data_IF_555743844414
#
_entry.id   IF_555743844414
#
_cell.length_a   1.000
_cell.length_b   1.000
_cell.length_c   1.000
_cell.angle_alpha   90.00
_cell.angle_beta   90.00
_cell.angle_gamma   90.00
#
_symmetry.space_group_name_H-M   'P 1'
#
loop_
_entity.id
_entity.type
_entity.pdbx_description
1 polymer ?
#
# COMPACT_ATOMS: atom_id res chain seq x y z
N UNK A 1 64.12 9.58 -39.52
CA UNK A 1 63.54 8.68 -38.21
C UNK A 1 62.77 9.94 -37.14
N UNK A 2 62.34 10.80 -37.27
CA UNK A 2 62.48 11.67 -36.15
C UNK A 2 61.04 12.08 -36.42
N UNK A 3 60.71 12.15 -37.68
CA UNK A 3 59.06 12.63 -38.41
C UNK A 3 57.93 11.24 -38.51
N UNK A 4 58.31 10.19 -37.76
CA UNK A 4 57.86 8.92 -37.53
C UNK A 4 57.46 9.11 -36.41
N UNK A 5 58.28 9.37 -34.73
CA UNK A 5 58.05 9.47 -33.86
C UNK A 5 57.04 10.55 -33.27
N UNK A 6 57.22 11.68 -33.72
CA UNK A 6 56.30 13.13 -33.69
C UNK A 6 54.63 12.52 -33.85
N UNK A 7 54.77 11.77 -35.47
CA UNK A 7 53.16 11.63 -35.60
C UNK A 7 52.40 10.63 -34.57
N UNK A 8 53.19 9.86 -33.94
CA UNK A 8 52.71 8.62 -33.64
C UNK A 8 52.14 9.00 -31.81
N UNK A 9 53.12 9.86 -31.18
CA UNK A 9 52.63 10.66 -29.95
C UNK A 9 51.77 11.64 -30.44
N UNK A 10 51.73 12.52 -31.30
CA UNK A 10 50.26 13.18 -31.55
C UNK A 10 49.29 12.28 -31.62
N UNK A 11 49.06 11.30 -32.70
CA UNK A 11 48.07 10.42 -32.94
C UNK A 11 47.87 9.39 -31.42
N UNK A 12 48.66 9.60 -30.40
CA UNK A 12 48.37 8.68 -29.05
C UNK A 12 47.58 9.63 -28.42
N UNK A 13 48.15 10.79 -28.21
CA UNK A 13 47.07 12.32 -27.42
C UNK A 13 45.91 12.71 -28.01
N UNK A 14 45.71 12.51 -29.40
CA UNK A 14 44.20 12.87 -29.48
C UNK A 14 43.30 11.91 -29.38
N UNK A 15 43.90 10.33 -29.55
CA UNK A 15 43.00 9.30 -29.26
C UNK A 15 42.66 9.19 -27.66
N UNK A 16 43.44 10.05 -26.88
CA UNK A 16 42.88 9.73 -25.58
C UNK A 16 42.13 10.54 -25.36
N UNK A 17 42.00 12.04 -25.69
CA UNK A 17 41.44 12.90 -25.85
C UNK A 17 40.38 12.70 -26.16
N UNK A 18 39.53 11.80 -27.63
CA UNK A 18 38.64 11.46 -28.32
C UNK A 18 37.75 10.28 -27.36
N UNK A 19 38.70 9.57 -26.34
CA UNK A 19 38.84 8.75 -25.63
C UNK A 19 37.62 8.86 -24.54
N UNK A 20 38.27 10.36 -23.87
CA UNK A 20 37.60 10.92 -22.67
C UNK A 20 36.38 11.58 -22.76
N UNK A 21 36.57 12.35 -23.97
CA UNK A 21 35.54 12.99 -24.46
C UNK A 21 33.88 12.40 -24.78
N UNK A 22 34.23 11.04 -25.34
CA UNK A 22 33.14 10.18 -25.59
C UNK A 22 33.17 9.18 -24.23
N UNK A 23 33.44 9.53 -23.57
CA UNK A 23 33.71 8.42 -21.86
C UNK A 23 32.42 9.36 -21.08
N UNK A 24 33.15 11.02 -21.05
CA UNK A 24 32.10 11.93 -20.22
C UNK A 24 30.32 12.38 -21.15
N UNK A 25 30.59 11.87 -22.29
CA UNK A 25 29.68 12.13 -22.91
C UNK A 25 28.36 10.76 -22.92
N UNK A 26 29.25 9.99 -22.38
CA UNK A 26 28.58 8.31 -21.92
C UNK A 26 28.01 8.39 -20.62
N UNK A 27 28.63 9.06 -19.77
CA UNK A 27 28.09 9.60 -18.67
C UNK A 27 26.77 10.38 -18.47
N UNK A 28 26.74 11.60 -19.23
CA UNK A 28 25.95 12.36 -19.18
C UNK A 28 24.48 12.01 -20.08
N UNK A 29 24.67 11.00 -21.00
CA UNK A 29 23.30 10.01 -21.29
C UNK A 29 22.73 8.75 -20.48
N UNK A 30 23.86 8.85 -19.33
CA UNK A 30 23.41 7.80 -18.24
C UNK A 30 23.04 8.38 -17.15
N UNK A 31 23.34 9.75 -17.10
CA UNK A 31 22.69 10.29 -16.14
C UNK A 31 21.43 11.10 -16.38
N UNK A 32 21.01 10.85 -17.52
CA UNK A 32 19.94 11.40 -17.88
C UNK A 32 18.78 10.65 -17.34
N UNK A 33 18.70 9.37 -16.97
CA UNK A 33 17.66 8.85 -16.61
C UNK A 33 17.19 9.58 -15.50
N UNK A 34 15.65 10.20 -16.02
CA UNK A 34 14.72 11.39 -15.82
C UNK A 34 13.60 10.28 -14.67
N UNK A 35 14.70 9.96 -13.10
CA UNK A 35 13.96 9.69 -11.94
C UNK A 35 12.57 11.32 -11.65
N UNK A 36 11.99 12.00 -12.21
CA UNK A 36 11.13 12.63 -11.58
C UNK A 36 10.52 12.02 -9.98
N UNK A 37 11.06 12.42 -9.11
CA UNK A 37 10.20 11.79 -8.22
C UNK A 37 8.71 12.64 -7.80
N UNK A 38 8.33 11.69 -7.85
CA UNK A 38 6.85 11.81 -7.74
C UNK A 38 6.28 12.23 -6.13
N UNK A 39 7.17 12.50 -5.41
CA UNK A 39 6.61 13.32 -4.53
C UNK A 39 6.09 14.90 -3.97
N UNK A 40 6.40 15.69 -5.39
CA UNK A 40 6.51 16.86 -5.34
C UNK A 40 4.98 17.72 -5.94
N UNK A 41 3.92 16.87 -6.62
CA UNK A 41 2.90 16.92 -7.41
C UNK A 41 1.55 16.61 -6.80
N UNK A 42 1.49 17.54 -5.49
CA UNK A 42 0.04 17.60 -5.19
C UNK A 42 -1.28 18.23 -5.71
N UNK A 43 -1.84 17.60 -6.04
CA UNK A 43 -3.28 18.15 -6.46
C UNK A 43 -3.86 19.16 -6.08
N UNK A 44 -3.71 19.07 -4.74
CA UNK A 44 -4.49 19.50 -3.71
C UNK A 44 -4.73 21.42 -4.10
N UNK A 45 -5.45 22.15 -3.49
CA UNK A 45 -5.58 23.42 -3.58
C UNK A 45 -4.63 24.38 -2.85
N UNK A 46 -3.91 25.36 -3.08
CA UNK A 46 -2.83 25.60 -2.26
C UNK A 46 -3.69 26.21 -1.07
N UNK A 47 -2.75 25.83 0.33
CA UNK A 47 -3.31 26.26 1.64
C UNK A 47 -3.46 24.97 2.40
N UNK A 48 -3.51 23.65 1.38
CA UNK A 48 -3.69 22.99 2.42
C UNK A 48 -2.36 21.61 2.59
N UNK A 49 -2.33 22.13 3.24
CA UNK A 49 -0.70 21.52 3.99
C UNK A 49 -0.90 20.39 5.77
N UNK A 50 -2.05 20.45 5.98
CA UNK A 50 -2.10 19.58 7.36
C UNK A 50 -3.47 19.21 7.21
N UNK A 51 -3.71 18.34 7.47
CA UNK A 51 -5.08 17.24 7.05
C UNK A 51 -5.28 16.23 8.69
N UNK A 52 -6.34 16.29 8.94
CA UNK A 52 -6.71 15.65 9.91
C UNK A 52 -8.13 14.49 9.24
N UNK A 53 -7.21 13.07 9.58
CA UNK A 53 -8.20 12.27 9.55
C UNK A 53 -8.73 11.31 11.03
N UNK A 54 -10.28 11.56 10.76
CA UNK A 54 -11.18 10.84 12.36
C UNK A 54 -11.03 9.68 12.26
N UNK A 55 -11.54 9.17 13.42
CA UNK A 55 -11.79 7.60 13.07
C UNK A 55 -13.00 7.35 11.72
N UNK A 56 -12.40 6.56 11.39
CA UNK A 56 -13.43 6.02 10.17
C UNK A 56 -14.62 5.28 10.29
N UNK A 57 -15.73 6.21 10.40
CA UNK A 57 -17.02 5.43 10.11
C UNK A 57 -17.39 4.33 9.84
N UNK A 58 -17.81 3.20 10.38
CA UNK A 58 -18.16 1.94 9.65
C UNK A 58 -19.87 1.48 10.13
N UNK A 59 -20.06 1.18 9.01
CA UNK A 59 -21.58 1.00 8.71
C UNK A 59 -21.97 -0.61 8.11
N UNK A 60 -20.94 -1.13 7.76
CA UNK A 60 -20.70 -2.36 7.37
C UNK A 60 -20.73 -3.45 8.38
N UNK A 61 -20.87 -4.48 8.35
CA UNK A 61 -20.97 -5.95 9.12
C UNK A 61 -20.00 -6.05 9.60
N UNK A 62 -18.60 -6.14 9.09
CA UNK A 62 -17.12 -6.33 9.29
C UNK A 62 -16.87 -5.10 10.50
N UNK A 63 -17.06 -5.44 11.98
CA UNK A 63 -17.15 -4.35 13.10
C UNK A 63 -15.76 -3.60 13.82
N UNK A 64 -14.38 -4.84 12.93
CA UNK A 64 -13.06 -4.28 13.41
C UNK A 64 -12.73 -3.30 12.25
N UNK A 65 -13.00 -3.14 11.19
CA UNK A 65 -12.87 -2.66 9.96
C UNK A 65 -12.42 -0.72 9.90
N UNK A 66 -13.45 -0.68 10.98
CA UNK A 66 -12.92 1.22 10.86
C UNK A 66 -11.78 1.44 11.56
N UNK A 67 -11.46 0.76 12.82
CA UNK A 67 -10.26 1.36 13.10
C UNK A 67 -8.45 0.74 12.46
N UNK A 68 -8.94 -0.53 11.50
CA UNK A 68 -7.71 -0.75 10.54
C UNK A 68 -7.74 -0.28 9.19
N UNK A 69 -8.66 0.52 9.10
CA UNK A 69 -8.64 1.34 7.72
C UNK A 69 -8.58 2.97 8.43
N UNK A 70 -8.92 3.34 9.72
CA UNK A 70 -7.84 5.04 10.02
C UNK A 70 -6.51 4.48 9.87
N UNK A 71 -6.29 3.51 10.66
CA UNK A 71 -4.25 3.53 10.68
C UNK A 71 -3.88 3.54 9.44
N UNK A 72 -4.27 2.78 8.58
CA UNK A 72 -3.91 2.69 7.18
C UNK A 72 -4.27 3.94 6.62
N UNK A 73 -4.82 4.88 6.27
CA UNK A 73 -5.10 6.13 6.18
C UNK A 73 -3.60 6.76 6.40
N UNK A 74 -4.46 6.72 7.81
CA UNK A 74 -3.23 7.97 8.36
C UNK A 74 -1.31 7.44 8.06
N UNK A 75 -1.13 6.05 8.23
CA UNK A 75 -0.14 5.73 7.71
C UNK A 75 0.31 5.85 6.20
N UNK A 76 -0.33 5.99 5.37
CA UNK A 76 -0.40 6.18 4.20
C UNK A 76 0.04 7.39 3.66
N UNK A 77 -1.02 8.64 3.87
CA UNK A 77 -1.13 9.90 4.12
C UNK A 77 0.23 10.59 5.14
N UNK A 78 1.23 9.65 6.09
CA UNK A 78 2.34 10.31 6.68
C UNK A 78 3.55 9.63 5.64
N UNK A 79 3.58 8.75 5.42
CA UNK A 79 3.97 7.80 4.08
C UNK A 79 5.15 8.85 2.92
N UNK A 80 3.80 9.49 2.50
CA UNK A 80 4.58 10.08 1.51
C UNK A 80 4.75 11.67 1.84
N UNK A 81 4.59 12.21 2.60
CA UNK A 81 4.62 13.68 3.08
C UNK A 81 4.52 14.37 2.22
N UNK A 82 3.12 14.54 1.04
CA UNK A 82 2.75 15.61 0.50
C UNK A 82 2.08 16.58 1.64
N UNK A 83 1.21 15.59 2.19
CA UNK A 83 0.58 16.84 3.68
C UNK A 83 1.51 16.39 4.90
N UNK A 84 0.98 16.76 5.75
CA UNK A 84 1.28 16.65 7.35
C UNK A 84 -0.33 16.28 7.93
N UNK A 85 -0.18 15.13 8.63
CA UNK A 85 -1.25 14.52 9.48
C UNK A 85 -1.19 14.57 10.91
N UNK A 86 -2.35 15.68 11.35
CA UNK A 86 -2.33 16.10 12.53
C UNK A 86 -3.62 15.25 13.69
N UNK A 87 -3.26 15.43 14.85
CA UNK A 87 -4.18 14.54 15.55
C UNK A 87 -4.92 15.90 15.89
N UNK A 88 -5.38 16.80 16.02
CA UNK A 88 -6.32 17.69 16.18
C UNK A 88 -6.88 18.56 15.00
N UNK A 89 -7.94 18.27 15.12
CA UNK A 89 -9.26 19.22 13.64
C UNK A 89 -9.09 20.27 13.91
N UNK A 90 -8.51 21.37 15.04
CA UNK A 90 -7.97 22.51 15.25
C UNK A 90 -6.94 22.84 14.74
N UNK A 91 -5.93 22.28 14.37
CA UNK A 91 -4.58 22.31 13.57
C UNK A 91 -4.81 22.13 12.42
N UNK A 92 -5.60 21.30 11.83
CA UNK A 92 -6.00 21.01 10.03
C UNK A 92 -6.29 22.30 9.22
N UNK A 93 -5.83 21.81 8.30
CA UNK A 93 -6.27 23.01 7.22
C UNK A 93 -7.75 22.17 6.11
N UNK A 94 -7.40 20.85 6.40
CA UNK A 94 -8.46 20.19 5.39
C UNK A 94 -8.93 18.71 6.74
N UNK A 95 -10.30 17.72 6.53
CA UNK A 95 -10.13 17.14 7.11
C UNK A 95 -10.52 15.81 5.95
N UNK A 96 -10.12 14.29 6.28
CA UNK A 96 -10.78 13.62 5.51
C UNK A 96 -11.80 12.62 6.45
N UNK A 97 -12.99 13.08 5.70
CA UNK A 97 -14.28 12.16 5.86
C UNK A 97 -14.50 10.61 5.03
N UNK A 98 -14.19 9.92 6.02
CA UNK A 98 -14.63 8.24 5.12
C UNK A 98 -15.38 7.68 6.46
N UNK A 99 -16.34 6.97 5.57
CA UNK A 99 -17.44 6.24 6.00
C UNK A 99 -17.19 4.66 5.13
N UNK A 100 -16.86 3.34 5.87
CA UNK A 100 -17.09 1.85 5.36
C UNK A 100 -18.61 1.86 5.19
N UNK A 101 -19.22 1.77 3.81
CA UNK A 101 -20.47 0.96 3.50
C UNK A 101 -20.53 -0.02 2.78
N UNK A 102 -19.55 -1.15 2.87
CA UNK A 102 -19.63 -2.54 2.53
C UNK A 102 -18.17 -3.23 2.72
N UNK A 103 -18.64 -4.41 3.31
CA UNK A 103 -17.30 -5.18 3.25
C UNK A 103 -18.09 -6.61 3.18
N UNK A 104 -17.66 -6.72 1.90
CA UNK A 104 -18.09 -8.31 1.53
C UNK A 104 -16.83 -9.13 0.85
N UNK A 105 -17.13 -10.39 1.02
CA UNK A 105 -16.48 -11.38 1.02
C UNK A 105 -17.04 -12.75 0.02
N UNK A 106 -16.18 -13.17 -1.15
CA UNK A 106 -16.68 -13.88 -1.91
C UNK A 106 -16.54 -15.32 -2.15
N UNK A 107 -16.29 -16.59 -1.84
CA UNK A 107 -15.68 -17.60 -2.31
C UNK A 107 -15.79 -17.70 -3.63
N UNK A 108 -14.48 -18.04 -3.67
CA UNK A 108 -14.27 -18.37 -5.47
C UNK A 108 -13.83 -20.01 -5.68
N UNK A 109 -13.73 -20.68 -5.17
CA UNK A 109 -12.83 -22.05 -5.28
C UNK A 109 -12.92 -22.71 -3.86
N UNK A 110 -13.48 -23.82 -3.88
CA UNK A 110 -13.71 -24.68 -2.69
C UNK A 110 -13.35 -25.82 -3.03
N UNK A 111 -12.27 -26.63 -1.76
CA UNK A 111 -11.90 -28.54 -2.04
C UNK A 111 -13.01 -28.93 -2.07
N UNK A 112 -13.44 -29.88 -3.19
CA UNK A 112 -14.23 -30.96 -3.11
C UNK A 112 -14.63 -31.94 -2.81
N UNK A 113 -14.34 -32.21 -1.61
CA UNK A 113 -14.34 -32.91 0.04
C UNK A 113 -14.23 -32.49 1.15
N UNK A 114 -14.31 -31.33 1.15
CA UNK A 114 -14.42 -30.57 2.66
C UNK A 114 -14.93 -29.15 2.78
N UNK A 115 -15.50 -28.74 1.53
CA UNK A 115 -16.21 -27.46 1.09
C UNK A 115 -14.96 -26.20 1.66
N UNK A 116 -13.47 -26.52 1.90
CA UNK A 116 -12.84 -25.48 2.14
C UNK A 116 -12.78 -24.58 1.34
N UNK A 117 -12.86 -22.83 1.25
CA UNK A 117 -12.18 -22.00 0.15
C UNK A 117 -10.53 -22.10 0.16
N UNK A 118 -10.37 -22.14 -0.86
CA UNK A 118 -8.90 -22.17 -1.33
C UNK A 118 -8.53 -21.19 -1.79
N UNK A 119 -10.02 -20.50 -1.93
CA UNK A 119 -9.48 -18.82 -2.69
C UNK A 119 -10.91 -18.33 -2.24
N UNK A 120 -10.20 -16.38 -1.97
CA UNK A 120 -11.83 -16.09 -1.65
C UNK A 120 -11.48 -14.35 -1.87
N UNK A 121 -12.64 -13.34 -2.63
CA UNK A 121 -12.38 -12.51 -2.74
C UNK A 121 -12.88 -11.55 -1.63
N UNK A 122 -12.04 -10.34 -1.29
CA UNK A 122 -12.53 -9.85 -0.51
C UNK A 122 -12.87 -8.40 -0.92
N UNK A 123 -14.14 -7.68 -0.77
CA UNK A 123 -14.11 -6.45 -1.37
C UNK A 123 -14.05 -5.27 -0.44
N UNK A 124 -13.89 -3.80 -0.46
CA UNK A 124 -14.18 -2.94 0.59
C UNK A 124 -15.24 -1.81 -0.27
N UNK A 125 -16.50 -1.23 -0.33
CA UNK A 125 -16.92 0.13 -0.79
C UNK A 125 -16.63 0.95 0.57
N UNK A 126 -15.94 2.11 0.09
CA UNK A 126 -16.26 3.84 1.17
C UNK A 126 -16.76 4.44 0.44
N UNK A 127 -17.37 5.77 0.92
CA UNK A 127 -17.79 7.13 0.76
C UNK A 127 -16.54 7.93 1.69
N UNK A 128 -15.66 8.49 0.36
CA UNK A 128 -14.61 9.33 0.92
C UNK A 128 -15.01 10.82 0.67
N UNK A 129 -14.54 11.76 1.25
CA UNK A 129 -14.49 12.90 1.00
C UNK A 129 -13.40 13.93 1.76
N UNK A 130 -12.76 14.56 0.95
CA UNK A 130 -12.06 15.81 1.82
C UNK A 130 -12.66 17.03 1.59
N UNK A 131 -12.48 17.17 2.80
CA UNK A 131 -12.99 18.69 2.92
C UNK A 131 -12.52 19.49 3.82
N UNK A 132 -12.46 21.39 3.21
CA UNK A 132 -11.68 22.36 4.29
C UNK A 132 -12.31 22.26 5.13
N UNK A 133 -11.50 23.41 6.50
CA UNK A 133 -12.49 23.42 7.56
C UNK A 133 -13.97 23.96 7.83
N UNK A 134 -14.17 24.74 6.38
CA UNK A 134 -15.15 25.93 6.43
C UNK A 134 -16.49 24.83 5.54
N UNK A 135 -15.84 23.51 5.58
CA UNK A 135 -17.43 22.54 4.88
C UNK A 135 -16.90 22.08 3.66
N UNK A 136 -16.46 23.19 3.13
CA UNK A 136 -16.24 22.87 1.01
C UNK A 136 -15.49 21.80 0.96
N UNK A 137 -16.38 20.65 0.19
CA UNK A 137 -15.59 19.61 -0.51
C UNK A 137 -14.56 20.29 -1.62
N UNK A 138 -13.09 19.39 -1.23
CA UNK A 138 -12.08 19.54 -2.14
C UNK A 138 -12.59 18.29 -3.21
N UNK A 139 -12.38 17.46 -2.68
CA UNK A 139 -12.34 16.10 -3.48
C UNK A 139 -13.48 14.81 -2.56
N UNK A 140 -14.05 14.38 -3.60
CA UNK A 140 -15.14 12.99 -2.90
C UNK A 140 -15.21 11.99 -4.08
N UNK A 141 -15.54 10.90 -3.49
CA UNK A 141 -15.15 9.26 -4.06
C UNK A 141 -16.55 8.63 -3.69
N UNK A 142 -18.05 8.81 -3.33
CA UNK A 142 -19.18 8.34 -2.46
C UNK A 142 -18.91 6.72 -2.77
N UNK A 143 -18.35 5.85 -3.29
CA UNK A 143 -18.48 4.75 -3.95
C UNK A 143 -17.12 3.84 -3.81
N UNK A 144 -16.19 4.30 -3.91
CA UNK A 144 -14.58 3.76 -3.90
C UNK A 144 -14.63 2.00 -4.09
N UNK A 145 -14.59 1.40 -4.70
CA UNK A 145 -14.31 0.21 -4.42
C UNK A 145 -12.94 -0.91 -4.32
N UNK A 146 -12.66 -1.17 -3.93
CA UNK A 146 -11.27 -2.50 -3.65
C UNK A 146 -11.64 -3.39 -3.68
N UNK A 147 -11.21 -4.41 -4.70
CA UNK A 147 -11.52 -6.24 -4.28
C UNK A 147 -9.74 -7.03 -4.53
N UNK A 148 -9.72 -7.48 -3.32
CA UNK A 148 -8.26 -8.47 -3.25
C UNK A 148 -8.80 -9.97 -3.42
N UNK A 149 -8.00 -10.48 -4.46
CA UNK A 149 -8.30 -12.24 -3.68
C UNK A 149 -6.92 -12.60 -3.00
N UNK A 150 -7.40 -13.57 -1.97
CA UNK A 150 -6.72 -14.46 -1.18
C UNK A 150 -6.93 -15.47 -1.38
N UNK A 151 -5.42 -16.54 -1.24
CA UNK A 151 -5.46 -17.63 -1.48
C UNK A 151 -5.83 -18.32 0.24
N UNK A 152 -6.57 -19.21 0.11
CA UNK A 152 -6.91 -20.39 1.72
C UNK A 152 -5.71 -21.06 1.48
N UNK A 153 -4.58 -20.98 2.80
CA UNK A 153 -3.54 -21.95 2.67
C UNK A 153 -4.39 -22.91 3.64
N UNK A 154 -4.52 -24.51 2.73
CA UNK A 154 -5.34 -25.51 3.47
C UNK A 154 -4.02 -26.18 4.14
N UNK A 155 -2.55 -25.94 4.24
CA UNK A 155 -1.47 -26.76 5.33
C UNK A 155 -0.95 -25.62 6.32
N UNK A 156 -1.98 -25.31 7.28
CA UNK A 156 -0.95 -25.31 8.70
C UNK A 156 -0.43 -27.11 9.23
N UNK A 157 0.84 -27.62 8.90
CA UNK A 157 1.21 -28.55 9.45
C UNK A 157 1.60 -27.82 10.76
N UNK A 158 1.09 -28.14 11.70
CA UNK A 158 1.09 -28.39 13.41
C UNK A 158 2.00 -29.43 13.85
N UNK A 159 3.18 -29.06 13.89
CA UNK A 159 3.71 -29.74 14.46
C UNK A 159 3.55 -30.37 15.31
N UNK A 160 2.69 -31.22 16.26
CA UNK A 160 2.60 -31.77 17.42
C UNK A 160 3.73 -32.13 17.83
N UNK A 161 4.40 -31.35 18.98
CA UNK A 161 5.36 -31.69 20.02
C UNK A 161 4.66 -32.67 20.59
N UNK A 162 5.41 -33.88 20.70
CA UNK A 162 4.66 -34.97 22.00
C UNK A 162 4.28 -34.13 23.44
N UNK A 163 4.79 -32.80 23.67
CA UNK A 163 5.31 -32.49 25.13
C UNK A 163 3.63 -32.00 25.82
N UNK A 164 2.62 -32.13 25.21
CA UNK A 164 1.26 -31.52 25.19
C UNK A 164 0.45 -32.89 25.54
N UNK A 165 1.04 -33.83 25.50
CA UNK A 165 -0.04 -35.24 25.99
C UNK A 165 -0.54 -35.85 27.23
N UNK A 166 -0.10 -34.57 28.39
CA UNK A 166 -0.80 -34.44 29.59
C UNK A 166 -1.92 -33.76 30.08
N UNK A 167 -2.81 -33.04 29.12
CA UNK A 167 -4.18 -32.33 28.95
C UNK A 167 -5.04 -33.36 28.62
N UNK A 168 -6.25 -32.78 29.51
CA UNK A 168 -7.35 -33.83 28.94
C UNK A 168 -8.02 -33.60 27.69
N UNK A 169 -7.39 -32.45 26.88
CA UNK A 169 -7.91 -32.67 25.65
C UNK A 169 -7.56 -33.25 24.63
N UNK A 170 -8.30 -33.61 23.62
CA UNK A 170 -8.37 -34.62 22.37
C UNK A 170 -7.12 -34.01 21.44
N UNK A 171 -6.31 -34.70 21.10
CA UNK A 171 -5.79 -34.41 19.15
C UNK A 171 -6.63 -33.38 18.50
N UNK A 172 -7.94 -33.92 18.53
CA UNK A 172 -9.25 -33.65 17.27
C UNK A 172 -9.71 -32.06 18.29
N UNK A 173 -9.39 -31.77 19.16
CA UNK A 173 -9.84 -30.27 19.93
C UNK A 173 -8.78 -29.57 19.89
N UNK A 174 -7.50 -29.52 19.41
CA UNK A 174 -6.24 -29.10 19.72
C UNK A 174 -5.78 -28.21 18.23
N UNK A 175 -6.56 -29.56 16.87
CA UNK A 175 -6.54 -29.52 15.85
C UNK A 175 -7.59 -28.70 15.68
N UNK A 176 -8.78 -28.35 15.90
CA UNK A 176 -9.60 -27.34 15.44
C UNK A 176 -9.87 -25.98 16.18
N UNK A 177 -8.87 -25.84 17.58
CA UNK A 177 -8.59 -24.73 17.74
C UNK A 177 -7.32 -23.95 17.06
N UNK A 178 -6.26 -24.55 16.76
CA UNK A 178 -5.47 -24.54 15.87
C UNK A 178 -5.53 -23.83 14.52
N UNK A 179 -7.00 -24.49 13.96
CA UNK A 179 -7.87 -24.63 12.36
C UNK A 179 -8.01 -22.80 12.70
N UNK A 180 -9.12 -22.96 13.85
CA UNK A 180 -9.42 -21.51 13.82
C UNK A 180 -8.95 -20.47 14.39
N UNK A 181 -7.67 -20.25 14.46
CA UNK A 181 -6.90 -19.30 15.32
C UNK A 181 -5.73 -18.57 13.65
N UNK A 182 -5.79 -19.99 13.15
CA UNK A 182 -5.42 -19.51 11.66
C UNK A 182 -6.03 -18.99 10.89
N UNK A 183 -7.67 -19.41 11.15
CA UNK A 183 -8.68 -18.69 9.89
C UNK A 183 -8.63 -17.54 10.50
N UNK A 184 -8.80 -16.70 11.56
CA UNK A 184 -8.41 -15.70 12.19
C UNK A 184 -7.91 -14.75 11.69
N UNK A 185 -6.12 -15.07 11.97
CA UNK A 185 -5.10 -14.65 11.86
C UNK A 185 -4.95 -14.28 10.40
N UNK A 186 -5.56 -15.41 9.68
CA UNK A 186 -6.09 -14.70 7.80
C UNK A 186 -6.46 -13.94 7.45
N UNK A 187 -7.73 -13.82 8.30
CA UNK A 187 -8.70 -12.63 8.08
C UNK A 187 -8.47 -11.62 8.82
N UNK A 188 -7.64 -11.28 9.61
CA UNK A 188 -7.24 -10.45 9.98
C UNK A 188 -6.06 -9.69 9.28
N UNK A 189 -4.92 -10.57 8.45
CA UNK A 189 -3.82 -10.28 7.81
C UNK A 189 -4.60 -9.95 6.38
N UNK A 190 -6.06 -10.34 5.78
CA UNK A 190 -6.51 -10.03 4.58
C UNK A 190 -7.59 -8.59 5.32
N UNK A 191 -7.78 -8.17 5.92
CA UNK A 191 -8.63 -7.26 5.85
C UNK A 191 -7.51 -5.89 6.17
N UNK A 192 -6.45 -5.81 6.97
CA UNK A 192 -5.73 -4.80 6.88
C UNK A 192 -4.76 -4.52 5.45
N UNK A 193 -4.46 -6.17 4.61
CA UNK A 193 -4.21 -5.52 3.33
C UNK A 193 -5.21 -4.87 2.37
N UNK A 194 -6.41 -5.05 2.75
CA UNK A 194 -7.52 -4.70 1.76
C UNK A 194 -7.45 -3.19 2.04
N UNK A 195 -7.51 -3.10 3.42
CA UNK A 195 -7.65 -1.47 4.44
C UNK A 195 -6.04 -0.60 3.53
N UNK A 196 -4.99 -1.10 3.87
CA UNK A 196 -3.86 -0.42 2.67
C UNK A 196 -3.89 -0.35 1.91
N UNK A 197 -4.50 -1.16 0.57
CA UNK A 197 -4.89 -0.83 -0.76
C UNK A 197 -5.89 0.18 -0.72
N UNK A 198 -6.95 0.26 0.07
CA UNK A 198 -7.98 1.55 -0.07
C UNK A 198 -7.23 2.57 0.51
N UNK A 199 -6.42 2.74 1.75
CA UNK A 199 -5.57 3.99 1.82
C UNK A 199 -4.34 4.86 0.77
N UNK A 200 -4.16 3.53 -0.26
CA UNK A 200 -3.09 4.07 -1.38
C UNK A 200 -3.67 4.61 -2.62
N UNK A 201 -5.60 3.94 -2.89
CA UNK A 201 -6.16 4.53 -3.43
C UNK A 201 -6.68 6.13 -3.28
N UNK A 202 -7.22 6.24 -2.55
CA UNK A 202 -7.77 7.06 -1.28
C UNK A 202 -6.72 8.40 -1.49
N UNK A 203 -5.47 8.36 -1.19
CA UNK A 203 -4.39 8.87 -1.74
C UNK A 203 -4.04 9.39 -3.09
N UNK A 204 -3.82 7.90 -4.06
CA UNK A 204 -3.89 8.42 -5.33
C UNK A 204 -4.74 9.47 -5.74
N UNK A 205 -5.98 9.16 -5.27
CA UNK A 205 -7.19 9.51 -6.22
C UNK A 205 -7.24 11.24 -5.14
N UNK A 206 -6.74 11.59 -3.92
CA UNK A 206 -7.52 12.54 -3.65
C UNK A 206 -5.82 13.92 -3.16
N UNK A 207 -5.02 12.94 -3.79
CA UNK A 207 -3.29 14.04 -3.26
C UNK A 207 -2.70 14.13 -4.94
N UNK A 208 -2.92 13.51 -5.54
CA UNK A 208 -1.80 13.11 -6.76
C UNK A 208 -2.80 13.23 -8.26
N UNK A 209 -3.90 13.06 -8.00
CA UNK A 209 -4.73 13.57 -8.82
C UNK A 209 -5.06 12.26 -10.41
N UNK A 210 -4.60 10.59 -9.51
CA UNK A 210 -4.45 9.79 -10.31
C UNK A 210 -5.78 9.23 -10.44
N UNK A 211 -6.62 8.88 -11.26
CA UNK A 211 -7.84 8.44 -11.26
C UNK A 211 -7.68 6.49 -11.77
#
# INVERSE_FOLDING_TARGET
MRTQMFNKILTQHLFHRLASLGLILLIVILGGCGYSFQGSRSTLPPGINRIYIPQVENISAEAGFGPILTDALRDQFERFGAVTVVDSRAEADAFLDTSVLKVKRTTRTTTGTTDRALQYDTSVTVDVELKRMNGSSIWRNPSLTVSKSFGGTTSSVLGTSADFSEGNLSAADLAGLSSQEVLRSQQATSLRTVASEVARKVYAAAVTGDF
#
